data_IF_539139295769
#
_entry.id   IF_539139295769
#
_cell.length_a   1.000
_cell.length_b   1.000
_cell.length_c   1.000
_cell.angle_alpha   90.00
_cell.angle_beta   90.00
_cell.angle_gamma   90.00
#
_symmetry.space_group_name_H-M   'P 1'
#
loop_
_entity.id
_entity.type
_entity.pdbx_description
1 polymer ?
#
# COMPACT_ATOMS: atom_id res chain seq x y z
N UNK A 1 8.81 -19.64 -3.74
CA UNK A 1 9.65 -19.48 -4.25
C UNK A 1 9.73 -20.62 -5.60
N UNK A 2 9.82 -19.88 -6.77
CA UNK A 2 9.52 -20.90 -8.40
C UNK A 2 10.83 -21.55 -8.27
N UNK A 3 10.63 -22.77 -8.01
CA UNK A 3 12.29 -23.29 -8.16
C UNK A 3 12.42 -24.48 -9.38
N UNK A 4 11.55 -23.76 -10.11
CA UNK A 4 11.54 -25.01 -11.28
C UNK A 4 10.35 -24.00 -12.11
N UNK A 5 11.13 -24.54 -13.76
CA UNK A 5 10.64 -23.95 -15.04
C UNK A 5 9.15 -24.55 -15.23
N UNK A 6 8.31 -23.27 -15.22
CA UNK A 6 6.73 -23.81 -15.93
C UNK A 6 6.47 -24.91 -17.26
N UNK A 7 7.79 -24.08 -18.11
CA UNK A 7 7.75 -24.91 -19.60
C UNK A 7 7.85 -26.82 -19.46
N UNK A 8 9.58 -27.04 -18.76
CA UNK A 8 9.96 -28.28 -18.75
C UNK A 8 10.14 -28.98 -17.17
N UNK A 9 9.41 -28.41 -15.81
CA UNK A 9 10.14 -28.64 -15.31
C UNK A 9 10.90 -28.74 -14.49
N UNK A 10 12.42 -28.36 -15.42
CA UNK A 10 13.67 -28.53 -14.55
C UNK A 10 14.17 -26.93 -14.04
N UNK A 11 15.28 -27.85 -13.16
CA UNK A 11 15.63 -26.22 -12.03
C UNK A 11 16.23 -25.25 -13.02
N UNK A 12 15.82 -24.12 -12.11
CA UNK A 12 16.30 -22.54 -12.12
C UNK A 12 17.39 -22.24 -11.69
N UNK A 13 18.60 -22.24 -12.34
CA UNK A 13 19.68 -21.56 -11.56
C UNK A 13 19.96 -19.99 -11.73
N UNK A 14 20.06 -19.32 -10.15
CA UNK A 14 19.52 -18.19 -9.59
C UNK A 14 21.04 -17.48 -10.67
N UNK A 15 21.07 -16.45 -11.49
CA UNK A 15 21.91 -15.31 -11.88
C UNK A 15 21.82 -14.18 -10.86
N UNK A 16 22.28 -13.99 -9.72
CA UNK A 16 22.21 -12.82 -8.96
C UNK A 16 22.44 -11.81 -9.61
N UNK A 17 23.47 -11.75 -10.37
CA UNK A 17 23.72 -10.15 -11.45
C UNK A 17 23.17 -9.52 -12.03
N UNK A 18 21.79 -10.62 -12.49
CA UNK A 18 20.71 -10.28 -13.37
C UNK A 18 19.20 -9.86 -12.62
N UNK A 19 19.13 -10.73 -11.75
CA UNK A 19 17.94 -10.74 -10.54
C UNK A 19 17.22 -11.83 -12.18
N UNK A 20 17.60 -12.89 -12.59
CA UNK A 20 16.58 -13.66 -13.13
C UNK A 20 16.79 -15.41 -12.95
N UNK A 21 15.92 -16.06 -13.04
CA UNK A 21 16.34 -17.86 -12.84
C UNK A 21 16.50 -17.93 -14.19
N UNK A 22 17.24 -18.62 -14.80
CA UNK A 22 17.75 -19.40 -16.03
C UNK A 22 17.15 -21.07 -15.89
N UNK A 23 16.15 -21.58 -16.96
CA UNK A 23 16.50 -23.13 -16.43
C UNK A 23 17.56 -23.53 -16.75
N UNK A 24 18.15 -24.48 -16.50
CA UNK A 24 19.42 -25.38 -16.69
C UNK A 24 18.70 -26.61 -18.11
N UNK A 25 17.58 -26.41 -18.33
CA UNK A 25 17.05 -27.30 -18.90
C UNK A 25 17.13 -26.54 -20.22
N UNK A 26 15.42 -25.87 -20.58
CA UNK A 26 15.28 -25.30 -21.80
C UNK A 26 15.89 -23.91 -21.68
N UNK A 27 16.58 -23.27 -21.03
CA UNK A 27 17.44 -22.15 -20.87
C UNK A 27 16.93 -20.80 -21.21
N UNK A 28 15.42 -21.11 -20.69
CA UNK A 28 14.31 -20.24 -20.63
C UNK A 28 14.58 -19.38 -19.34
N UNK A 29 14.38 -17.49 -19.63
CA UNK A 29 14.87 -17.23 -18.46
C UNK A 29 13.09 -16.90 -18.15
N UNK A 30 13.50 -16.74 -16.38
CA UNK A 30 12.25 -16.87 -15.67
C UNK A 30 12.59 -15.46 -14.80
N UNK A 31 11.77 -14.40 -15.00
CA UNK A 31 11.61 -13.44 -14.10
C UNK A 31 11.39 -13.44 -12.61
N UNK A 32 12.49 -13.28 -11.73
CA UNK A 32 12.65 -13.46 -10.20
C UNK A 32 12.25 -12.24 -9.38
N UNK A 33 11.09 -12.15 -9.66
CA UNK A 33 10.77 -10.94 -8.63
C UNK A 33 11.45 -11.32 -7.19
N UNK A 34 12.57 -10.94 -6.76
CA UNK A 34 13.45 -10.77 -5.72
C UNK A 34 13.42 -9.53 -5.01
N UNK A 35 12.44 -8.96 -3.93
CA UNK A 35 12.33 -7.85 -3.02
C UNK A 35 12.76 -8.12 -1.86
N UNK A 36 14.29 -8.38 -1.94
CA UNK A 36 14.71 -8.70 -0.78
C UNK A 36 15.94 -7.41 -0.26
N UNK A 37 16.27 -7.42 0.93
CA UNK A 37 17.28 -6.04 1.08
C UNK A 37 18.19 -5.94 0.21
N UNK A 38 19.10 -7.35 -0.10
CA UNK A 38 20.22 -7.40 -0.83
C UNK A 38 19.84 -6.31 -2.52
N UNK A 39 18.94 -6.94 -2.80
CA UNK A 39 18.63 -5.98 -4.50
C UNK A 39 18.12 -4.58 -4.07
N UNK A 40 17.81 -4.31 -2.57
CA UNK A 40 17.33 -2.79 -2.67
C UNK A 40 18.86 -1.98 -2.47
N UNK A 41 19.73 -2.20 -2.64
CA UNK A 41 21.08 -1.43 -2.48
C UNK A 41 20.98 -0.58 -3.57
N UNK A 42 20.49 0.85 -2.98
CA UNK A 42 20.76 2.51 -3.75
C UNK A 42 21.88 2.94 -4.30
N UNK A 43 22.76 1.76 -3.80
CA UNK A 43 24.61 2.35 -3.93
C UNK A 43 25.17 1.59 -5.21
N UNK A 44 25.00 0.99 -5.92
CA UNK A 44 25.20 0.17 -7.77
C UNK A 44 24.86 0.91 -8.68
N UNK A 45 24.44 2.26 -8.72
CA UNK A 45 24.53 2.92 -9.89
C UNK A 45 25.68 3.80 -10.30
N UNK A 46 26.94 3.18 -10.79
CA UNK A 46 27.93 3.92 -11.64
C UNK A 46 27.40 3.43 -13.19
N UNK A 47 28.28 4.41 -13.73
CA UNK A 47 28.55 4.87 -14.95
C UNK A 47 28.58 3.95 -16.14
N UNK A 48 28.81 2.20 -15.94
CA UNK A 48 29.36 1.22 -16.67
C UNK A 48 27.91 0.68 -16.64
N UNK A 49 27.05 0.80 -16.38
CA UNK A 49 25.59 -0.16 -17.00
C UNK A 49 25.52 0.03 -18.37
N UNK A 50 26.11 -0.67 -19.53
CA UNK A 50 25.43 -0.78 -20.85
C UNK A 50 24.38 -1.66 -20.55
N UNK A 51 24.13 -2.49 -19.94
CA UNK A 51 22.81 -3.28 -19.62
C UNK A 51 22.09 -3.06 -18.43
N UNK A 52 20.59 -2.12 -18.67
CA UNK A 52 19.42 -2.22 -17.71
C UNK A 52 19.30 -3.18 -17.81
N UNK A 53 18.76 -3.90 -16.70
CA UNK A 53 17.56 -4.82 -17.11
C UNK A 53 16.43 -4.62 -18.00
N UNK A 54 15.63 -5.34 -18.96
CA UNK A 54 14.48 -5.35 -19.85
C UNK A 54 13.62 -4.93 -19.68
N UNK A 55 13.40 -3.68 -19.77
CA UNK A 55 12.03 -2.90 -19.18
C UNK A 55 10.84 -3.95 -19.41
N UNK A 56 10.61 -4.33 -17.72
CA UNK A 56 9.56 -5.25 -17.93
C UNK A 56 8.04 -4.63 -18.54
N UNK A 57 8.74 -3.78 -19.07
CA UNK A 57 7.26 -3.15 -19.68
C UNK A 57 7.14 -3.54 -20.93
N UNK A 58 8.49 -3.68 -21.77
CA UNK A 58 8.96 -4.17 -23.09
C UNK A 58 8.32 -5.11 -24.19
N UNK A 59 7.76 -6.10 -22.77
CA UNK A 59 7.19 -7.12 -23.49
C UNK A 59 5.57 -7.29 -23.94
N UNK A 60 4.82 -5.76 -23.28
CA UNK A 60 3.93 -5.42 -22.93
C UNK A 60 3.14 -4.78 -24.42
N UNK A 61 2.45 -5.05 -25.00
CA UNK A 61 1.27 -4.03 -25.78
C UNK A 61 1.36 -2.72 -25.21
N UNK A 62 2.34 -2.14 -25.89
CA UNK A 62 2.47 -0.09 -25.52
C UNK A 62 3.85 -0.04 -24.84
N UNK A 63 4.26 -1.23 -24.54
CA UNK A 63 6.16 -0.76 -24.27
C UNK A 63 6.84 -0.01 -25.40
N UNK A 64 7.34 1.67 -24.87
CA UNK A 64 8.48 2.08 -25.56
C UNK A 64 9.70 1.16 -25.49
N UNK A 65 9.52 0.36 -26.61
CA UNK A 65 10.56 -0.42 -27.51
C UNK A 65 11.23 0.69 -28.30
N UNK A 66 12.68 0.87 -27.88
CA UNK A 66 13.46 2.23 -28.18
C UNK A 66 13.73 2.22 -29.64
N UNK A 67 13.19 2.59 -30.92
CA UNK A 67 13.18 2.34 -31.97
C UNK A 67 11.64 2.34 -32.67
N UNK A 68 11.74 3.92 -32.67
CA UNK A 68 10.18 4.53 -33.66
C UNK A 68 10.78 3.86 -35.31
N UNK A 69 10.08 2.95 -35.80
CA UNK A 69 9.61 3.20 -37.29
C UNK A 69 8.97 4.38 -37.34
N UNK A 70 9.74 5.15 -38.62
CA UNK A 70 8.94 6.13 -39.23
C UNK A 70 7.92 6.02 -39.90
N UNK A 71 6.77 6.75 -39.46
CA UNK A 71 5.52 6.12 -39.57
C UNK A 71 5.14 6.78 -41.36
N UNK A 72 5.95 7.73 -41.27
CA UNK A 72 6.04 8.19 -42.83
C UNK A 72 6.99 7.07 -44.16
N UNK A 73 7.69 6.13 -43.19
CA UNK A 73 8.26 5.48 -44.06
C UNK A 73 9.85 5.51 -44.40
N UNK A 74 10.60 5.21 -44.54
CA UNK A 74 12.07 5.55 -44.50
C UNK A 74 12.38 5.98 -46.24
N UNK A 75 13.51 6.33 -46.17
CA UNK A 75 13.61 7.07 -47.70
C UNK A 75 14.96 6.01 -48.03
N UNK A 76 15.36 5.07 -47.34
CA UNK A 76 17.05 4.83 -47.65
C UNK A 76 17.01 3.11 -46.67
N UNK A 77 17.31 2.20 -46.88
CA UNK A 77 17.67 0.94 -46.09
C UNK A 77 18.67 1.27 -45.14
N UNK A 78 19.25 0.17 -44.18
CA UNK A 78 20.27 -0.07 -43.50
C UNK A 78 21.61 0.41 -44.17
N UNK A 79 21.42 -0.04 -45.47
CA UNK A 79 22.92 0.32 -46.25
C UNK A 79 23.09 1.74 -46.83
N UNK A 80 22.38 2.56 -46.52
CA UNK A 80 21.96 3.57 -47.32
C UNK A 80 21.53 3.57 -48.58
N UNK A 81 20.76 2.62 -49.76
CA UNK A 81 20.42 2.48 -50.98
C UNK A 81 18.86 3.36 -50.70
N UNK A 82 18.32 3.72 -51.76
CA UNK A 82 17.12 4.26 -51.82
C UNK A 82 15.99 3.22 -51.93
N UNK A 83 15.38 3.02 -51.22
CA UNK A 83 14.07 2.34 -51.11
C UNK A 83 13.18 2.45 -52.43
N UNK A 84 12.83 1.16 -52.76
CA UNK A 84 11.95 0.88 -53.75
C UNK A 84 10.25 1.78 -53.54
N UNK A 85 9.39 1.80 -54.16
CA UNK A 85 7.92 2.39 -54.04
C UNK A 85 7.01 1.24 -53.23
N UNK A 86 7.61 0.10 -53.25
CA UNK A 86 6.69 -0.87 -52.69
C UNK A 86 7.18 -1.46 -51.27
N UNK A 87 8.52 -0.98 -51.18
CA UNK A 87 9.71 -1.44 -49.62
C UNK A 87 8.95 0.23 -48.98
N UNK A 88 9.53 1.50 -49.39
CA UNK A 88 8.08 2.42 -49.26
C UNK A 88 7.04 2.57 -48.04
N UNK A 89 6.05 1.72 -49.08
CA UNK A 89 4.74 1.75 -48.77
C UNK A 89 4.51 0.39 -47.87
N UNK A 90 5.43 -0.45 -47.68
CA UNK A 90 5.43 -1.40 -46.72
C UNK A 90 5.98 -1.29 -45.54
N UNK A 91 7.31 -0.47 -45.35
CA UNK A 91 7.72 0.27 -44.27
C UNK A 91 6.93 1.66 -43.99
N UNK A 92 6.04 2.35 -44.05
CA UNK A 92 4.99 3.22 -44.33
C UNK A 92 3.80 2.48 -43.54
N UNK A 93 3.67 1.15 -44.11
CA UNK A 93 2.55 0.02 -43.16
C UNK A 93 3.33 0.01 -41.95
N UNK A 94 3.92 -0.52 -42.01
CA UNK A 94 5.00 -1.40 -40.97
C UNK A 94 4.37 -0.47 -39.64
N UNK A 95 5.35 0.73 -39.83
CA UNK A 95 5.57 1.82 -39.25
C UNK A 95 4.26 2.69 -38.65
N UNK A 96 3.15 2.06 -39.23
CA UNK A 96 1.75 2.37 -39.08
C UNK A 96 1.13 1.84 -37.88
N UNK A 97 1.24 0.70 -37.91
CA UNK A 97 0.91 -0.79 -37.27
C UNK A 97 2.00 -0.77 -35.98
N UNK A 98 3.23 -0.54 -36.05
CA UNK A 98 4.06 0.08 -34.91
C UNK A 98 3.58 0.84 -34.39
N UNK A 99 3.08 2.08 -34.83
CA UNK A 99 2.84 2.86 -34.03
C UNK A 99 1.71 2.92 -33.48
N UNK A 100 0.39 1.97 -33.85
CA UNK A 100 -0.51 1.24 -33.48
C UNK A 100 -0.40 0.25 -32.35
N UNK A 101 0.60 -0.78 -32.32
CA UNK A 101 1.18 -1.44 -31.23
C UNK A 101 1.78 -0.62 -29.93
N UNK A 102 2.46 0.54 -30.16
CA UNK A 102 3.12 1.15 -29.45
C UNK A 102 2.58 2.77 -28.82
N UNK A 103 1.29 3.04 -28.80
CA UNK A 103 0.62 4.26 -28.48
C UNK A 103 0.46 3.28 -27.31
N UNK A 104 0.77 4.35 -26.17
CA UNK A 104 0.83 4.32 -24.67
C UNK A 104 -0.92 3.13 -24.61
N UNK A 105 -0.83 2.39 -24.35
CA UNK A 105 -2.29 1.34 -24.32
C UNK A 105 -3.11 1.88 -23.54
N UNK A 106 -3.15 3.44 -22.80
CA UNK A 106 -4.31 3.72 -22.20
C UNK A 106 -3.75 5.11 -21.78
N UNK A 107 -3.99 6.26 -22.23
CA UNK A 107 -3.30 7.62 -21.64
C UNK A 107 -3.49 7.32 -19.95
N UNK A 108 -4.45 7.33 -19.12
CA UNK A 108 -4.79 7.83 -18.10
C UNK A 108 -3.60 6.30 -16.88
N UNK A 109 -3.07 5.46 -18.11
CA UNK A 109 -1.93 4.76 -16.98
C UNK A 109 -0.83 4.81 -17.26
N UNK A 110 -0.58 5.95 -18.22
CA UNK A 110 1.10 6.15 -18.08
C UNK A 110 0.49 7.56 -17.06
N UNK A 111 -0.42 8.49 -17.06
CA UNK A 111 -0.68 9.36 -16.53
C UNK A 111 -0.66 8.78 -14.47
N UNK A 112 -1.89 8.16 -14.58
CA UNK A 112 -1.55 6.90 -13.12
C UNK A 112 -0.35 6.54 -12.32
N UNK A 113 0.59 5.80 -13.18
CA UNK A 113 2.17 5.57 -13.23
C UNK A 113 3.03 6.74 -12.66
N UNK A 114 2.93 8.03 -13.56
CA UNK A 114 3.37 9.08 -13.01
C UNK A 114 3.30 9.66 -11.85
N UNK A 115 1.79 9.53 -11.56
CA UNK A 115 1.28 10.07 -10.32
C UNK A 115 1.81 9.63 -9.21
N UNK A 116 1.99 8.05 -9.01
CA UNK A 116 2.39 6.69 -7.98
C UNK A 116 4.00 6.93 -8.33
N UNK A 117 4.68 7.09 -9.23
CA UNK A 117 5.79 8.05 -9.08
C UNK A 117 6.25 9.04 -8.40
N UNK A 118 5.47 10.17 -8.53
CA UNK A 118 6.01 11.00 -8.08
C UNK A 118 5.46 11.67 -6.80
N UNK A 119 4.23 10.57 -6.18
CA UNK A 119 4.06 10.52 -4.89
C UNK A 119 3.99 9.15 -3.93
N UNK A 120 5.04 8.49 -4.30
CA UNK A 120 5.55 6.69 -3.55
C UNK A 120 7.11 6.45 -4.01
N UNK A 121 7.58 7.50 -4.81
CA UNK A 121 9.06 7.04 -5.64
C UNK A 121 9.10 6.04 -6.78
N UNK A 122 9.48 5.49 -6.81
CA UNK A 122 10.03 4.50 -8.23
C UNK A 122 9.83 3.62 -8.23
N UNK A 123 10.18 2.80 -7.00
CA UNK A 123 10.05 1.67 -6.59
C UNK A 123 8.55 1.22 -6.22
N UNK A 124 8.15 1.74 -5.53
CA UNK A 124 6.38 1.18 -5.15
C UNK A 124 5.66 1.91 -6.14
N UNK A 125 6.12 2.40 -7.63
CA UNK A 125 5.39 2.47 -8.84
C UNK A 125 5.75 1.45 -9.48
N UNK A 126 7.12 0.57 -9.53
CA UNK A 126 7.36 -0.81 -10.29
C UNK A 126 6.89 -1.75 -9.49
N UNK A 127 6.38 -2.07 -8.30
CA UNK A 127 5.66 -3.25 -7.64
C UNK A 127 4.15 -2.97 -7.90
N UNK A 128 3.89 -1.96 -7.94
CA UNK A 128 2.35 -1.69 -8.08
C UNK A 128 1.90 -1.73 -9.84
N UNK A 129 2.49 -2.36 -10.54
CA UNK A 129 2.70 -1.86 -11.65
C UNK A 129 1.27 -3.00 -11.87
N UNK A 130 1.33 -3.96 -11.48
CA UNK A 130 0.43 -5.54 -11.70
C UNK A 130 -1.03 -4.92 -11.50
N UNK A 131 -0.98 -4.03 -10.29
CA UNK A 131 -2.53 -3.48 -9.64
C UNK A 131 -3.22 -2.34 -10.47
N UNK A 132 -2.16 -2.18 -10.63
CA UNK A 132 -2.17 -0.38 -11.57
C UNK A 132 -2.86 -0.72 -13.22
N UNK A 133 -2.05 -1.54 -13.93
CA UNK A 133 -2.37 -2.11 -15.30
C UNK A 133 -3.72 -2.41 -15.13
N UNK A 134 -4.07 -3.17 -14.27
CA UNK A 134 -5.94 -4.04 -14.15
C UNK A 134 -6.39 -2.84 -13.68
N UNK A 135 -6.16 -2.27 -12.59
CA UNK A 135 -6.90 -0.69 -12.75
C UNK A 135 -7.51 0.16 -13.79
N UNK A 136 -6.37 0.56 -15.01
CA UNK A 136 -6.97 1.51 -16.05
C UNK A 136 -6.77 0.85 -17.61
N UNK A 137 -6.63 -0.40 -17.30
CA UNK A 137 -6.25 -1.20 -18.78
C UNK A 137 -8.23 -2.01 -18.72
N UNK A 138 -8.73 -1.96 -19.87
CA UNK A 138 -9.71 -2.89 -20.15
C UNK A 138 -8.92 -4.10 -20.53
N UNK A 139 -9.97 -5.29 -20.53
CA UNK A 139 -9.85 -6.29 -20.52
C UNK A 139 -9.58 -6.82 -22.04
N UNK A 140 -8.81 -7.45 -22.58
CA UNK A 140 -9.02 -7.87 -24.16
C UNK A 140 -10.37 -8.23 -24.61
N UNK A 141 -10.31 -8.86 -25.58
CA UNK A 141 -10.87 -8.60 -26.37
C UNK A 141 -11.71 -10.53 -25.96
N UNK A 142 -10.70 -11.36 -26.24
CA UNK A 142 -10.94 -12.75 -25.40
C UNK A 142 -11.42 -12.67 -23.74
N UNK A 143 -11.01 -11.79 -22.99
CA UNK A 143 -11.49 -11.73 -21.51
C UNK A 143 -13.31 -10.96 -22.03
N UNK A 144 -13.30 -9.93 -22.67
CA UNK A 144 -14.58 -9.44 -22.61
C UNK A 144 -15.32 -10.13 -23.09
N UNK A 145 -15.31 -11.91 -24.20
CA UNK A 145 -16.03 -12.37 -24.59
C UNK A 145 -16.08 -13.52 -23.32
N UNK A 146 -15.36 -13.71 -22.71
CA UNK A 146 -15.57 -14.68 -21.33
C UNK A 146 -15.80 -14.00 -20.45
N UNK A 147 -15.88 -13.11 -20.13
CA UNK A 147 -16.58 -12.29 -19.22
C UNK A 147 -18.22 -11.83 -19.67
N UNK A 148 -18.62 -11.71 -20.82
CA UNK A 148 -20.33 -12.00 -21.14
C UNK A 148 -20.56 -13.38 -20.51
N UNK A 149 -20.39 -14.34 -20.69
CA UNK A 149 -21.16 -15.26 -20.37
C UNK A 149 -20.67 -15.95 -18.69
N UNK A 150 -20.20 -14.93 -18.02
CA UNK A 150 -20.19 -14.45 -16.29
C UNK A 150 -21.50 -14.25 -15.93
N UNK A 151 -21.64 -14.55 -14.52
CA UNK A 151 -23.11 -14.25 -14.31
C UNK A 151 -22.97 -12.68 -13.92
N UNK A 152 -24.19 -12.22 -13.64
CA UNK A 152 -23.95 -10.46 -13.53
C UNK A 152 -23.48 -10.28 -12.30
N UNK A 153 -23.06 -10.86 -11.38
CA UNK A 153 -22.20 -10.25 -10.12
C UNK A 153 -20.27 -10.11 -10.61
N UNK A 154 -20.12 -11.28 -11.15
CA UNK A 154 -18.68 -11.73 -11.78
C UNK A 154 -18.77 -10.58 -12.68
N UNK A 155 -19.31 -10.22 -13.60
CA UNK A 155 -19.97 -9.34 -14.85
C UNK A 155 -19.48 -7.87 -14.72
N UNK A 156 -20.30 -7.29 -13.42
CA UNK A 156 -20.12 -6.27 -12.49
C UNK A 156 -18.47 -6.17 -11.84
N UNK A 157 -17.99 -6.82 -11.52
CA UNK A 157 -16.53 -6.77 -10.52
C UNK A 157 -15.64 -6.98 -11.36
N UNK A 158 -15.61 -7.13 -12.69
CA UNK A 158 -14.95 -7.19 -13.96
C UNK A 158 -14.99 -5.84 -14.53
N UNK A 159 -15.70 -4.53 -14.29
CA UNK A 159 -15.73 -3.76 -14.43
C UNK A 159 -14.58 -3.03 -14.43
N UNK A 160 -14.15 -2.12 -15.58
CA UNK A 160 -12.75 -1.74 -15.51
C UNK A 160 -13.17 -0.02 -14.38
N UNK A 161 -12.24 -0.60 -13.16
CA UNK A 161 -12.04 0.34 -12.14
C UNK A 161 -11.85 1.98 -12.51
N UNK A 162 -11.01 2.15 -13.40
CA UNK A 162 -10.81 4.10 -13.60
C UNK A 162 -12.33 4.35 -14.25
N UNK A 163 -13.19 3.94 -14.97
CA UNK A 163 -14.17 4.39 -15.10
C UNK A 163 -15.13 4.20 -13.92
N UNK A 164 -15.12 3.25 -13.25
CA UNK A 164 -16.64 2.96 -11.97
C UNK A 164 -16.05 4.42 -10.56
N UNK A 165 -14.41 4.57 -11.01
CA UNK A 165 -14.02 5.51 -10.02
C UNK A 165 -14.33 6.90 -10.19
N UNK A 166 -13.57 7.50 -11.97
CA UNK A 166 -14.31 8.70 -12.59
C UNK A 166 -15.30 9.17 -12.71
N UNK A 167 -16.24 8.08 -12.59
CA UNK A 167 -17.72 8.28 -12.77
C UNK A 167 -18.55 7.78 -11.53
N UNK A 168 -17.89 7.70 -10.52
CA UNK A 168 -18.34 7.20 -9.25
C UNK A 168 -19.70 8.35 -9.05
N UNK A 169 -21.06 7.63 -8.43
CA UNK A 169 -22.01 9.14 -7.94
C UNK A 169 -22.64 9.52 -8.88
N UNK A 170 -22.37 9.62 -10.12
CA UNK A 170 -22.70 10.34 -11.08
C UNK A 170 -23.21 12.08 -11.05
N UNK A 171 -24.53 12.17 -11.05
CA UNK A 171 -25.01 13.39 -10.88
C UNK A 171 -25.73 13.51 -9.18
N UNK A 172 -26.02 12.20 -8.49
CA UNK A 172 -26.97 12.34 -7.25
C UNK A 172 -25.38 12.44 -6.32
N UNK A 173 -24.40 11.53 -6.56
CA UNK A 173 -23.15 11.63 -5.53
C UNK A 173 -21.85 12.13 -6.36
N UNK A 174 -21.88 13.15 -6.21
CA UNK A 174 -20.39 13.65 -6.46
C UNK A 174 -19.59 13.86 -5.99
N UNK A 175 -18.98 13.42 -4.37
CA UNK A 175 -18.42 13.62 -3.62
C UNK A 175 -17.57 12.26 -3.56
N UNK A 176 -18.38 11.37 -4.30
CA UNK A 176 -17.47 9.91 -4.49
C UNK A 176 -16.27 9.74 -5.72
N UNK A 177 -16.23 10.73 -6.16
CA UNK A 177 -14.83 10.83 -7.13
C UNK A 177 -14.45 12.19 -7.28
N UNK A 178 -13.27 12.39 -7.82
CA UNK A 178 -11.95 13.85 -7.37
C UNK A 178 -13.07 14.60 -8.00
N UNK A 179 -12.75 16.15 -8.14
CA UNK A 179 -13.07 17.19 -8.91
C UNK A 179 -12.56 17.33 -10.36
N UNK A 180 -11.42 16.90 -10.04
CA UNK A 180 -10.50 17.08 -11.66
C UNK A 180 -10.03 15.60 -11.97
N UNK A 181 -9.35 15.54 -12.95
CA UNK A 181 -8.69 14.06 -13.66
C UNK A 181 -7.98 14.26 -12.92
N UNK A 182 -6.75 14.44 -12.63
CA UNK A 182 -5.54 14.70 -11.36
C UNK A 182 -6.37 14.49 -10.02
N UNK A 183 -7.03 14.91 -9.21
CA UNK A 183 -7.47 14.22 -8.10
C UNK A 183 -7.97 13.29 -8.01
N UNK A 184 -8.68 12.17 -9.50
CA UNK A 184 -9.07 10.92 -9.44
C UNK A 184 -7.92 10.32 -9.66
N UNK A 185 -7.04 10.87 -10.44
CA UNK A 185 -5.36 10.29 -10.34
C UNK A 185 -4.75 9.59 -8.91
N UNK A 186 -4.70 11.16 -8.34
CA UNK A 186 -4.65 10.97 -6.41
C UNK A 186 -5.01 9.59 -5.65
N UNK A 187 -6.54 10.03 -5.98
CA UNK A 187 -7.34 8.83 -4.90
C UNK A 187 -7.16 7.09 -5.73
N UNK A 188 -7.10 7.37 -6.97
CA UNK A 188 -6.57 5.80 -7.57
C UNK A 188 -5.60 5.31 -6.93
N UNK A 189 -4.22 6.05 -7.27
CA UNK A 189 -2.56 5.87 -6.75
C UNK A 189 -2.49 5.85 -4.97
N UNK A 190 -3.38 6.36 -4.00
CA UNK A 190 -3.54 6.03 -3.37
C UNK A 190 -3.99 5.19 -2.54
N UNK A 191 -5.30 4.59 -3.52
CA UNK A 191 -5.64 3.31 -3.20
C UNK A 191 -5.21 1.81 -3.62
N UNK A 192 -4.30 2.31 -4.68
CA UNK A 192 -3.78 1.28 -5.40
C UNK A 192 -2.50 0.99 -4.18
N UNK A 193 -1.81 2.20 -3.56
CA UNK A 193 -0.44 1.90 -2.77
C UNK A 193 -0.68 1.37 -1.67
N UNK A 194 -2.07 2.02 -1.29
CA UNK A 194 -2.89 1.07 0.39
C UNK A 194 -3.14 -0.21 0.42
N UNK A 195 -3.68 -0.82 -0.92
CA UNK A 195 -3.76 -2.15 -1.39
C UNK A 195 -2.57 -2.71 -1.55
N UNK A 196 -0.98 -2.16 -2.19
CA UNK A 196 -0.55 -3.13 -2.62
C UNK A 196 0.47 -3.19 -1.16
N UNK A 197 0.43 -2.56 0.19
CA UNK A 197 1.31 -2.49 1.52
C UNK A 197 0.73 -3.91 2.11
N UNK A 198 -0.34 -4.32 1.73
CA UNK A 198 -1.05 -5.73 2.26
C UNK A 198 -0.64 -6.49 1.22
N UNK A 199 -0.67 -6.60 0.31
CA UNK A 199 -0.66 -7.45 -0.82
C UNK A 199 0.69 -7.88 -1.61
N UNK A 200 1.23 -6.72 -1.85
CA UNK A 200 2.63 -6.97 -2.64
C UNK A 200 3.95 -6.61 -1.60
N UNK A 201 3.96 -6.27 -0.16
CA UNK A 201 4.68 -6.62 0.50
C UNK A 201 5.40 -5.32 0.29
N UNK A 202 4.93 -4.50 -0.18
CA UNK A 202 5.57 -2.65 -0.41
C UNK A 202 5.32 -2.19 1.17
N UNK A 203 6.35 -0.86 1.21
CA UNK A 203 6.59 -0.31 2.48
C UNK A 203 5.16 0.50 2.70
N UNK A 204 4.53 -0.01 3.90
CA UNK A 204 2.84 0.44 4.29
C UNK A 204 3.11 1.65 4.71
N UNK A 205 1.87 2.79 3.94
CA UNK A 205 2.01 4.33 4.02
C UNK A 205 0.41 4.63 5.04
N UNK A 206 0.75 5.96 5.71
CA UNK A 206 -0.29 6.48 6.16
C UNK A 206 -1.09 7.35 5.83
N UNK A 207 -2.22 6.76 5.60
CA UNK A 207 -3.33 7.36 4.36
C UNK A 207 -3.83 8.74 5.36
N UNK A 208 -3.63 8.91 6.60
CA UNK A 208 -4.60 9.97 6.92
C UNK A 208 -4.15 11.34 6.76
N UNK A 209 -2.69 11.01 6.44
CA UNK A 209 -1.75 12.22 6.21
C UNK A 209 -1.49 12.63 5.04
N UNK A 210 -2.12 11.37 4.08
CA UNK A 210 -1.74 11.49 2.71
C UNK A 210 -3.31 11.92 1.99
N UNK A 211 -4.19 11.79 2.87
CA UNK A 211 -5.54 12.40 2.29
C UNK A 211 -6.09 13.62 2.65
N UNK A 212 -5.06 14.31 4.01
CA UNK A 212 -5.18 15.58 4.45
C UNK A 212 -4.23 16.59 2.97
N UNK A 213 -3.46 15.80 2.73
CA UNK A 213 -2.45 16.59 1.79
C UNK A 213 -2.86 16.72 0.75
N UNK A 214 -3.89 15.33 -0.30
CA UNK A 214 -4.26 15.68 -1.30
C UNK A 214 -5.60 15.67 -1.18
N UNK A 215 -6.71 16.50 0.05
CA UNK A 215 -8.03 16.35 0.07
C UNK A 215 -8.77 15.29 -0.48
N UNK A 216 -8.28 14.13 0.01
CA UNK A 216 -8.94 12.68 -0.33
C UNK A 216 -9.87 12.72 0.90
N UNK A 217 -11.22 12.72 0.58
CA UNK A 217 -12.18 11.74 1.51
C UNK A 217 -12.15 10.23 1.68
N UNK A 218 -12.36 10.55 3.01
CA UNK A 218 -12.37 8.56 3.11
C UNK A 218 -13.87 7.65 2.48
N UNK A 219 -14.59 8.59 2.01
CA UNK A 219 -15.62 7.81 1.15
C UNK A 219 -14.94 7.82 0.01
N UNK A 220 -14.32 8.51 -0.59
CA UNK A 220 -13.47 8.28 -2.35
C UNK A 220 -12.70 6.75 -1.80
N UNK A 221 -11.41 6.89 -0.70
CA UNK A 221 -10.47 6.37 -0.56
C UNK A 221 -11.26 4.58 -0.74
N UNK A 222 -12.39 4.82 0.33
CA UNK A 222 -12.90 3.74 1.09
C UNK A 222 -13.43 2.65 -0.27
N UNK A 223 -14.21 3.75 -1.54
CA UNK A 223 -14.96 3.37 -3.08
C UNK A 223 -13.78 2.76 -3.69
N UNK A 224 -12.87 3.66 -3.78
CA UNK A 224 -11.81 3.58 -5.16
C UNK A 224 -11.00 2.04 -4.71
N UNK A 225 -10.76 1.37 -3.18
CA UNK A 225 -10.06 0.42 -2.76
C UNK A 225 -11.27 -0.27 -2.75
N UNK A 226 -12.45 -0.42 -2.54
CA UNK A 226 -13.30 -1.53 -3.03
C UNK A 226 -13.24 -1.43 -4.75
N UNK A 227 -13.12 -1.17 -5.33
CA UNK A 227 -13.66 -1.41 -6.58
C UNK A 227 -12.38 -1.61 -7.43
N UNK A 228 -11.18 -1.36 -6.40
CA UNK A 228 -9.77 -1.88 -7.22
C UNK A 228 -9.69 -3.43 -7.18
N UNK A 229 -9.84 -3.49 -5.42
CA UNK A 229 -9.78 -5.19 -5.02
C UNK A 229 -10.55 -5.99 -5.36
N UNK A 230 -11.69 -5.62 -5.28
CA UNK A 230 -12.48 -6.73 -6.02
C UNK A 230 -12.18 -6.99 -7.42
N UNK A 231 -12.23 -6.10 -8.59
CA UNK A 231 -11.61 -5.99 -9.97
C UNK A 231 -10.51 -7.05 -9.76
N UNK A 232 -9.75 -6.98 -9.13
CA UNK A 232 -8.00 -7.77 -9.10
C UNK A 232 -8.35 -9.19 -8.28
N UNK A 233 -9.47 -9.48 -7.13
CA UNK A 233 -9.74 -10.38 -7.04
C UNK A 233 -10.27 -11.37 -8.20
N UNK A 234 -11.01 -10.93 -8.40
CA UNK A 234 -12.21 -11.40 -9.61
C UNK A 234 -11.24 -11.62 -10.76
N UNK A 235 -10.03 -10.83 -11.23
CA UNK A 235 -9.37 -11.46 -12.54
C UNK A 235 -8.29 -12.51 -11.95
N UNK A 236 -7.81 -12.75 -10.44
CA UNK A 236 -7.56 -13.57 -10.38
C UNK A 236 -7.87 -15.14 -9.90
N UNK A 237 -9.23 -15.16 -9.79
CA UNK A 237 -10.67 -16.08 -10.25
C UNK A 237 -10.49 -16.68 -11.44
N UNK A 238 -10.34 -15.57 -12.52
CA UNK A 238 -10.29 -16.15 -13.58
C UNK A 238 -9.24 -16.23 -14.34
N UNK A 239 -7.69 -16.44 -13.73
CA UNK A 239 -6.79 -16.84 -13.96
C UNK A 239 -6.03 -15.62 -15.13
N UNK A 240 -6.72 -14.45 -15.00
CA UNK A 240 -5.81 -13.50 -15.75
C UNK A 240 -4.99 -12.71 -15.12
N UNK A 241 -4.61 -12.54 -13.94
CA UNK A 241 -3.63 -11.97 -13.17
C UNK A 241 -3.24 -13.00 -11.63
N UNK A 242 -2.55 -12.74 -11.38
CA UNK A 242 -1.53 -13.64 -10.45
C UNK A 242 -2.04 -13.27 -8.92
N UNK A 243 -2.24 -14.18 -8.29
CA UNK A 243 -2.84 -14.18 -6.93
C UNK A 243 -1.53 -13.35 -6.03
N UNK A 244 -2.37 -12.23 -5.26
CA UNK A 244 -1.17 -11.25 -4.61
C UNK A 244 -1.10 -12.02 -3.10
N UNK A 245 0.50 -11.44 -2.86
CA UNK A 245 1.80 -12.32 -1.46
C UNK A 245 0.79 -11.15 -0.54
N UNK A 246 -0.03 -11.68 0.13
CA UNK A 246 -0.37 -11.32 1.11
C UNK A 246 0.73 -11.50 2.45
N UNK A 247 0.65 -9.99 2.73
CA UNK A 247 1.29 -9.64 4.07
C UNK A 247 1.34 -10.76 5.35
N UNK A 248 2.25 -11.09 6.14
CA UNK A 248 1.54 -11.47 7.32
C UNK A 248 0.53 -10.97 8.24
N UNK A 249 -0.12 -11.49 9.29
CA UNK A 249 -0.71 -10.70 10.94
C UNK A 249 -0.54 -9.92 10.83
N UNK A 250 0.91 -10.69 11.48
CA UNK A 250 1.43 -10.12 12.29
C UNK A 250 1.96 -8.50 11.58
N UNK A 251 2.77 -8.74 10.60
CA UNK A 251 3.44 -7.72 10.18
C UNK A 251 2.66 -6.73 9.77
N UNK A 252 1.28 -7.23 9.49
CA UNK A 252 0.36 -6.26 8.87
C UNK A 252 -0.19 -5.39 10.18
N UNK A 253 -0.48 -5.54 11.56
CA UNK A 253 -0.94 -5.37 12.56
C UNK A 253 0.75 -4.59 13.59
N UNK A 254 1.58 -4.74 13.45
CA UNK A 254 2.93 -3.78 13.61
C UNK A 254 2.34 -2.88 12.44
N UNK A 255 2.82 -3.14 11.69
CA UNK A 255 2.41 -1.66 10.86
C UNK A 255 1.36 -0.70 10.78
N UNK A 256 -0.06 -1.34 11.26
CA UNK A 256 -0.97 -0.43 11.68
C UNK A 256 -0.84 0.42 12.39
N UNK A 257 0.24 -0.12 13.65
CA UNK A 257 0.65 0.37 15.39
C UNK A 257 1.44 1.40 14.99
N UNK A 258 2.13 1.30 14.36
CA UNK A 258 3.29 2.83 14.13
C UNK A 258 2.74 3.47 13.29
N UNK A 259 1.65 3.45 12.40
CA UNK A 259 0.46 4.72 11.99
C UNK A 259 0.31 5.06 12.92
N UNK A 260 -0.56 4.70 13.86
CA UNK A 260 -1.53 5.17 14.79
C UNK A 260 -0.37 5.65 15.97
N UNK A 261 0.19 5.31 16.23
CA UNK A 261 1.31 6.14 17.03
C UNK A 261 1.39 7.40 16.87
N UNK A 262 2.03 7.25 15.10
CA UNK A 262 2.59 8.72 14.60
C UNK A 262 1.26 9.58 14.78
N UNK A 263 0.04 8.84 14.10
CA UNK A 263 -1.07 9.75 13.69
C UNK A 263 -1.80 10.20 15.36
N UNK A 264 -1.50 9.62 16.38
CA UNK A 264 -1.80 10.21 18.05
C UNK A 264 -0.68 10.99 18.19
N UNK A 265 0.63 10.92 18.26
CA UNK A 265 1.48 12.02 18.63
C UNK A 265 1.19 13.34 17.62
N UNK A 266 0.71 13.23 16.11
CA UNK A 266 0.90 14.27 15.19
C UNK A 266 -0.53 14.82 15.72
N UNK A 267 -1.49 14.15 16.11
CA UNK A 267 -2.88 14.32 16.41
C UNK A 267 -3.18 15.34 18.26
N UNK A 268 -2.59 14.86 19.06
CA UNK A 268 -1.91 15.72 20.70
C UNK A 268 -1.11 16.65 20.89
N UNK A 269 0.15 16.46 20.09
CA UNK A 269 1.21 17.50 19.50
C UNK A 269 0.55 18.62 19.51
N UNK A 270 -0.61 19.32 19.10
CA UNK A 270 -1.86 20.55 18.65
C UNK A 270 -2.14 21.07 20.38
N UNK A 271 -1.89 20.64 21.55
CA UNK A 271 -2.91 20.57 22.17
C UNK A 271 -2.16 20.53 23.51
N UNK A 272 -0.85 19.29 23.70
CA UNK A 272 -0.31 19.44 24.92
C UNK A 272 0.70 19.55 24.79
N UNK A 273 1.88 19.96 25.87
CA UNK A 273 3.40 20.85 25.53
C UNK A 273 4.12 19.05 25.06
N UNK A 274 4.94 19.51 24.51
CA UNK A 274 6.17 18.51 24.07
C UNK A 274 6.68 17.66 24.85
N UNK A 275 6.72 17.99 26.32
CA UNK A 275 7.57 16.90 27.24
C UNK A 275 6.02 16.05 27.62
N UNK A 276 5.04 16.80 28.08
CA UNK A 276 4.02 16.15 28.66
C UNK A 276 3.88 14.99 27.62
N UNK A 277 3.93 15.04 25.88
CA UNK A 277 2.99 14.01 25.04
C UNK A 277 4.29 13.38 25.18
N UNK A 278 5.48 13.61 25.28
CA UNK A 278 6.85 12.57 24.97
C UNK A 278 6.43 11.53 26.64
N UNK A 279 6.22 11.72 27.57
CA UNK A 279 5.69 10.84 28.67
C UNK A 279 4.37 10.19 28.15
N UNK A 280 3.51 10.59 27.74
CA UNK A 280 2.25 10.16 27.69
C UNK A 280 2.43 8.77 26.55
N UNK A 281 3.35 9.07 25.63
CA UNK A 281 3.39 8.44 24.45
C UNK A 281 4.06 7.10 25.12
N UNK A 282 5.01 7.86 25.82
CA UNK A 282 6.23 6.39 26.18
C UNK A 282 5.40 5.62 27.17
N UNK A 283 4.36 6.26 28.37
CA UNK A 283 3.62 5.58 29.21
C UNK A 283 2.25 4.77 28.32
N UNK A 284 1.74 5.29 27.52
CA UNK A 284 0.90 4.22 26.28
C UNK A 284 1.95 3.31 25.45
N UNK A 285 2.79 3.85 25.13
CA UNK A 285 3.33 2.00 24.82
C UNK A 285 3.75 0.85 25.63
N UNK A 286 4.35 1.83 26.89
CA UNK A 286 4.17 0.28 27.71
C UNK A 286 2.74 -0.03 28.32
N UNK A 287 2.36 0.48 28.81
CA UNK A 287 0.42 -0.49 28.63
C UNK A 287 0.32 -1.19 27.27
N UNK A 288 0.38 -0.43 25.76
CA UNK A 288 0.22 -1.23 24.80
C UNK A 288 1.28 -2.69 25.00
N UNK A 289 2.00 -2.56 25.10
CA UNK A 289 3.21 -3.89 25.31
C UNK A 289 3.15 -4.71 26.77
N UNK A 290 2.58 -4.19 27.65
CA UNK A 290 1.76 -5.18 29.32
C UNK A 290 0.26 -5.90 28.54
N UNK A 291 -0.33 -5.13 27.59
CA UNK A 291 -1.82 -6.31 26.92
C UNK A 291 -1.20 -7.30 25.58
N UNK A 292 0.13 -7.30 25.53
CA UNK A 292 0.81 -7.84 24.53
C UNK A 292 0.58 -7.58 23.16
N UNK A 293 0.12 -6.37 22.87
CA UNK A 293 0.65 -5.88 21.71
C UNK A 293 1.43 -5.28 21.30
N UNK A 294 2.05 -5.69 19.18
CA UNK A 294 0.91 -5.61 18.53
C UNK A 294 0.98 -7.11 18.13
N UNK A 295 1.32 -7.99 18.71
CA UNK A 295 1.24 -9.50 18.63
C UNK A 295 -0.07 -10.03 18.24
N UNK A 296 0.06 -11.09 17.12
CA UNK A 296 -1.04 -11.72 16.95
C UNK A 296 -1.79 -12.65 17.91
N UNK A 297 -0.88 -13.29 19.60
CA UNK A 297 -1.47 -13.92 19.90
C UNK A 297 -1.87 -12.94 21.43
N UNK A 298 -1.59 -11.53 21.07
CA UNK A 298 -2.30 -11.10 22.19
C UNK A 298 -3.68 -11.03 22.39
N UNK A 299 -4.58 -11.02 23.40
CA UNK A 299 -6.32 -11.54 24.28
C UNK A 299 -6.81 -10.54 23.40
N UNK A 300 -6.28 -9.40 23.14
CA UNK A 300 -7.24 -8.35 21.67
C UNK A 300 -6.75 -8.52 20.46
N UNK A 301 -5.75 -9.77 19.78
CA UNK A 301 -5.83 -9.81 18.48
C UNK A 301 -7.26 -9.88 17.82
N UNK A 302 -8.35 -9.96 17.78
CA UNK A 302 -9.66 -10.02 16.91
C UNK A 302 -10.16 -8.38 17.12
N UNK A 303 -9.61 -7.51 17.85
CA UNK A 303 -10.05 -6.61 17.53
C UNK A 303 -8.97 -5.36 16.84
N UNK A 304 -9.16 -4.83 15.70
CA UNK A 304 -8.25 -3.84 15.33
C UNK A 304 -8.02 -2.71 15.78
N UNK A 305 -6.24 -3.11 15.74
CA UNK A 305 -5.23 -2.63 16.41
C UNK A 305 -5.43 -1.07 16.98
N UNK A 306 -6.05 -0.25 16.06
CA UNK A 306 -6.63 1.26 15.78
C UNK A 306 -7.30 1.30 16.86
N UNK A 307 -8.13 0.44 17.08
CA UNK A 307 -9.32 0.35 18.78
C UNK A 307 -8.80 0.10 19.54
N UNK A 308 -8.02 -0.79 20.12
CA UNK A 308 -7.10 -0.76 20.97
C UNK A 308 -6.41 0.11 21.52
N UNK A 309 -5.35 1.06 20.75
CA UNK A 309 -4.62 2.11 20.68
C UNK A 309 -5.43 3.32 21.20
N UNK A 310 -7.22 3.37 20.64
CA UNK A 310 -7.52 4.08 20.58
C UNK A 310 -8.19 4.20 22.43
N UNK A 311 -8.52 2.96 22.56
CA UNK A 311 -9.03 2.65 23.84
C UNK A 311 -7.76 3.08 25.40
N UNK A 312 -6.68 2.40 24.65
CA UNK A 312 -5.34 2.85 25.69
C UNK A 312 -5.24 4.29 25.91
N UNK A 313 -5.12 4.90 24.58
CA UNK A 313 -4.69 6.13 24.56
C UNK A 313 -6.05 7.06 25.47
N UNK A 314 -7.12 6.78 24.89
CA UNK A 314 -7.95 7.34 26.20
C UNK A 314 -8.14 7.13 27.46
N UNK A 315 -8.23 5.75 27.48
CA UNK A 315 -8.16 5.62 29.37
C UNK A 315 -6.72 6.17 30.30
N UNK A 316 -5.56 6.28 29.36
CA UNK A 316 -4.35 6.83 29.84
C UNK A 316 -4.73 8.57 30.29
N UNK A 317 -5.29 8.79 29.39
CA UNK A 317 -5.64 10.97 29.61
C UNK A 317 -7.04 10.27 30.20
N UNK A 318 -7.85 9.87 30.54
CA UNK A 318 -8.57 10.01 31.61
C UNK A 318 -8.29 9.95 33.26
N UNK A 319 -7.33 8.66 33.00
CA UNK A 319 -6.66 8.89 34.21
C UNK A 319 -5.31 10.05 34.63
N UNK A 320 -5.02 10.34 33.88
CA UNK A 320 -4.24 11.77 33.44
C UNK A 320 -5.59 13.25 33.92
N UNK A 321 -6.51 12.73 33.87
CA UNK A 321 -7.52 14.20 33.78
C UNK A 321 -7.52 15.07 32.85
N UNK A 322 -6.76 14.70 31.66
CA UNK A 322 -6.76 15.43 30.38
C UNK A 322 -8.10 14.80 29.49
N UNK A 323 -8.80 14.13 29.87
CA UNK A 323 -10.26 13.50 28.61
C UNK A 323 -10.75 14.89 28.38
N UNK A 324 -11.24 15.99 28.31
CA UNK A 324 -11.73 16.76 27.99
C UNK A 324 -11.14 17.89 26.88
N UNK A 325 -11.90 17.30 25.78
CA UNK A 325 -11.20 18.12 24.55
C UNK A 325 -11.05 16.70 23.64
N UNK A 326 -9.70 15.98 24.26
CA UNK A 326 -8.86 15.07 23.96
C UNK A 326 -9.44 13.63 23.09
N UNK A 327 -10.91 13.13 23.85
CA UNK A 327 -11.52 12.26 23.15
C UNK A 327 -11.43 12.24 21.24
N UNK A 328 -12.09 13.74 21.11
CA UNK A 328 -12.05 13.98 19.72
C UNK A 328 -10.33 13.85 18.77
N UNK A 329 -9.20 14.36 19.20
CA UNK A 329 -8.14 14.29 18.46
C UNK A 329 -7.86 12.86 18.25
N UNK A 330 -8.25 12.03 19.65
CA UNK A 330 -7.46 10.30 20.11
C UNK A 330 -8.47 9.49 18.58
N UNK A 331 -10.36 9.58 18.59
CA UNK A 331 -10.47 8.90 17.70
C UNK A 331 -10.55 9.41 16.47
N UNK A 332 -10.08 10.80 15.73
CA UNK A 332 -9.38 10.99 14.84
C UNK A 332 -8.32 10.51 14.17
N UNK A 333 -7.51 10.90 15.03
CA UNK A 333 -5.83 10.13 14.89
C UNK A 333 -5.95 8.09 14.52
N UNK A 334 -7.25 7.62 15.50
CA UNK A 334 -7.53 5.98 15.20
C UNK A 334 -8.12 5.92 14.11
N UNK A 335 -8.83 6.87 13.37
CA UNK A 335 -9.73 6.83 12.42
C UNK A 335 -11.43 5.96 13.12
N UNK A 336 -11.64 6.00 14.37
CA UNK A 336 -12.74 5.32 14.94
C UNK A 336 -13.40 6.52 15.40
N UNK A 337 -14.90 6.26 16.04
CA UNK A 337 -16.03 7.40 16.74
C UNK A 337 -15.35 7.15 17.81
N UNK A 338 -16.10 8.42 18.53
CA UNK A 338 -15.11 8.67 20.17
C UNK A 338 -16.49 7.47 20.91
N UNK A 339 -17.61 7.42 20.52
CA UNK A 339 -18.67 6.83 21.16
C UNK A 339 -17.95 5.00 21.00
N UNK A 340 -17.66 4.99 19.98
CA UNK A 340 -17.07 3.06 19.91
C UNK A 340 -15.60 2.67 20.77
N UNK A 341 -15.27 4.05 20.84
CA UNK A 341 -13.80 3.49 21.51
C UNK A 341 -14.27 3.39 23.23
N UNK A 342 -15.19 4.38 23.69
CA UNK A 342 -15.86 4.28 24.94
C UNK A 342 -16.56 2.87 24.93
N UNK A 343 -17.29 2.60 24.30
CA UNK A 343 -18.41 0.90 24.65
C UNK A 343 -17.62 0.23 24.21
N UNK A 344 -15.96 0.24 23.82
CA UNK A 344 -15.16 -0.80 23.64
C UNK A 344 -14.48 -0.57 24.57
N UNK A 345 -13.70 0.25 25.23
CA UNK A 345 -12.95 0.14 26.57
C UNK A 345 -14.27 -0.15 27.66
N UNK A 346 -15.55 0.29 27.92
CA UNK A 346 -16.08 -0.29 28.78
C UNK A 346 -16.36 -1.96 28.45
N UNK A 347 -15.94 -2.45 27.26
CA UNK A 347 -16.42 -4.14 27.14
C UNK A 347 -14.72 -4.80 27.59
N UNK A 348 -13.67 -3.88 27.85
CA UNK A 348 -12.68 -4.77 28.06
C UNK A 348 -12.41 -4.20 29.59
N UNK A 349 -12.76 -3.43 30.16
CA UNK A 349 -13.34 -3.58 31.58
C UNK A 349 -13.91 -4.30 31.96
N UNK A 350 -15.24 -4.99 31.86
CA UNK A 350 -15.64 -5.76 32.10
C UNK A 350 -15.17 -7.25 31.90
N UNK A 351 -14.45 -7.07 30.78
CA UNK A 351 -13.76 -8.40 30.63
C UNK A 351 -12.34 -8.47 31.65
N UNK A 352 -12.23 -7.71 31.95
CA UNK A 352 -11.16 -7.58 33.14
C UNK A 352 -11.80 -7.95 34.37
N UNK A 353 -12.99 -7.31 34.83
CA UNK A 353 -13.39 -7.76 36.07
C UNK A 353 -13.71 -8.80 36.00
N UNK A 354 -14.62 -9.84 35.10
CA UNK A 354 -14.68 -10.57 35.23
C UNK A 354 -13.35 -11.86 35.05
N UNK A 355 -12.28 -11.46 35.18
CA UNK A 355 -11.09 -12.39 34.96
C UNK A 355 -10.76 -12.98 33.65
N UNK A 356 -11.20 -12.47 32.70
CA UNK A 356 -11.29 -13.10 31.31
C UNK A 356 -9.85 -12.48 30.49
N UNK A 357 -9.39 -11.36 30.80
CA UNK A 357 -8.56 -10.62 30.43
C UNK A 357 -7.88 -9.79 31.80
N UNK A 358 -6.54 -10.93 32.23
CA UNK A 358 -5.67 -10.57 33.68
C UNK A 358 -4.65 -9.75 32.95
N UNK A 359 -4.50 -9.82 31.54
CA UNK A 359 -3.12 -8.62 31.15
C UNK A 359 -3.78 -6.98 31.24
N UNK A 360 -5.16 -6.63 31.62
CA UNK A 360 -5.67 -5.64 31.29
C UNK A 360 -5.11 -4.89 32.92
N UNK A 361 -4.31 -5.53 33.75
CA UNK A 361 -4.02 -4.76 35.08
C UNK A 361 -3.39 -3.40 35.00
N UNK A 362 -2.15 -3.30 33.95
CA UNK A 362 -1.83 -2.37 33.42
C UNK A 362 -2.70 -1.00 32.94
N UNK A 363 -3.64 -1.59 32.39
CA UNK A 363 -4.96 -0.43 31.28
C UNK A 363 -5.71 0.25 32.42
N UNK A 364 -6.16 -0.76 33.48
CA UNK A 364 -7.12 -0.47 34.53
C UNK A 364 -6.58 -0.27 35.97
N UNK A 365 -5.53 -0.29 35.96
CA UNK A 365 -4.70 0.11 37.37
C UNK A 365 -5.40 1.72 37.70
N UNK A 366 -5.95 1.66 38.40
CA UNK A 366 -6.49 3.27 39.19
C UNK A 366 -5.56 3.85 39.64
N UNK A 367 -4.10 3.39 39.82
CA UNK A 367 -3.08 4.85 39.80
C UNK A 367 -1.85 4.61 38.85
N UNK A 368 -1.64 5.87 38.72
CA UNK A 368 -0.62 6.01 38.07
C UNK A 368 0.78 6.59 38.84
N UNK A 369 1.04 5.48 38.82
CA UNK A 369 2.64 5.32 40.06
C UNK A 369 3.66 6.22 39.56
N UNK A 370 3.20 7.16 40.84
CA UNK A 370 3.68 8.49 40.98
C UNK A 370 5.03 8.30 40.90
N UNK A 371 6.27 8.73 39.85
CA UNK A 371 7.32 8.64 39.39
C UNK A 371 8.48 8.71 41.00
N UNK A 372 8.73 7.76 41.59
CA UNK A 372 9.27 7.53 42.46
C UNK A 372 9.85 9.29 43.27
N UNK A 373 9.40 9.40 44.25
CA UNK A 373 9.55 10.57 44.99
C UNK A 373 10.57 9.99 46.51
N UNK A 374 11.84 9.70 45.59
CA UNK A 374 13.15 9.76 46.47
C UNK A 374 12.93 10.27 48.13
N UNK A 375 12.31 9.60 49.32
CA UNK A 375 12.65 10.28 50.48
C UNK A 375 14.18 11.04 50.54
N UNK A 376 13.87 11.95 50.98
CA UNK A 376 14.74 12.91 51.66
C UNK A 376 13.57 13.37 53.10
N UNK A 377 13.35 12.12 53.85
CA UNK A 377 13.10 12.23 55.06
C UNK A 377 14.11 11.90 55.68
N UNK A 378 15.02 12.97 56.81
CA UNK A 378 16.06 13.38 57.18
C UNK A 378 16.65 12.46 58.18
N UNK A 379 17.43 11.91 58.44
CA UNK A 379 18.40 11.13 59.27
C UNK A 379 18.71 12.03 60.26
N UNK A 380 18.40 12.50 61.62
CA UNK A 380 19.26 13.44 62.62
C UNK A 380 19.87 11.99 62.85
N UNK A 381 21.00 12.23 63.38
CA UNK A 381 21.84 10.96 64.24
C UNK A 381 22.69 12.44 64.66
N UNK A 382 22.51 11.79 66.29
CA UNK A 382 23.17 13.02 67.31
C UNK A 382 24.60 12.91 67.63
N UNK A 383 25.36 14.20 68.18
CA UNK A 383 26.10 13.92 69.18
C UNK A 383 27.64 13.83 69.34
N UNK A 384 28.11 14.83 69.85
CA UNK A 384 29.13 15.06 70.63
C UNK A 384 30.94 14.83 70.00
N UNK A 385 31.50 15.98 70.80
CA UNK A 385 33.01 15.87 71.01
C UNK A 385 33.45 17.60 69.94
#
# INVERSE_FOLDING_TARGET
MMTNCDECGGNLTLDLTRAEGVCDVCSLVHPILHDDADTNSASSLGESRHNEAVNAEGGHGGAKLGAKMNPFGDKFDGRGNRLTAKQKRLAARIGKLDRSSQRDTDPMHAQLMATLRNMFGADVARAVGPLARAATRKLTRAQEATRKTLTPGERRRLKCPKTSICRAGGKEHPELRGKTDQDNLQIMALAIASIAARWFRTVSVNEKQLMDMYGITAKQLKNAKKVIMQHYQERVNQGWAAPPQQLSAAAAREDELDKVVENLSDGLSKRLDDDDLDDIMNAFLGIMSSIGEPSVDAPTANIPISMVAGCVMYNLLCRLGLQSGNLSAVAKAVRRSGAGIKSRLEELQARYERGEFPQGAELFADEVDEAADGDRSADEEPADE
#
